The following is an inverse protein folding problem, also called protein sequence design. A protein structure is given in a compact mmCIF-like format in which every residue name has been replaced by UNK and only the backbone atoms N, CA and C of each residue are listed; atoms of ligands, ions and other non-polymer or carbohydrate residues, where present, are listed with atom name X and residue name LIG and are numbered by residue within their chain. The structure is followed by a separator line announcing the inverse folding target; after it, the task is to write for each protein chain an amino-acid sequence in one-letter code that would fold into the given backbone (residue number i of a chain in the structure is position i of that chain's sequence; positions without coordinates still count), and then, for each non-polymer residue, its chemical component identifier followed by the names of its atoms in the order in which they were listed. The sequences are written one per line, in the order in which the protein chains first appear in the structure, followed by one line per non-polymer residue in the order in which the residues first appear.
data_IF_366862052720
#
_entry.id   IF_366862052720
#
_cell.length_a   1.000
_cell.length_b   1.000
_cell.length_c   1.000
_cell.angle_alpha   90.00
_cell.angle_beta   90.00
_cell.angle_gamma   90.00
#
_symmetry.space_group_name_H-M   'P 1'
#
loop_
_entity.id
_entity.type
_entity.pdbx_description
1 polymer ?
#
# COMPACT_ATOMS: atom_id res chain seq x y z
N UNK A 1 6.62 -14.84 78.30
CA UNK A 1 7.02 -15.09 76.83
C UNK A 1 6.33 -15.26 75.84
N UNK A 2 4.84 -15.36 75.97
CA UNK A 2 4.20 -15.86 74.69
C UNK A 2 3.60 -14.72 73.94
N UNK A 3 3.05 -13.20 74.53
CA UNK A 3 2.95 -12.01 73.76
C UNK A 3 3.78 -11.83 72.75
N UNK A 4 4.85 -11.59 73.01
CA UNK A 4 5.86 -11.48 71.98
C UNK A 4 6.21 -12.05 70.80
N UNK A 5 5.66 -13.25 70.62
CA UNK A 5 5.76 -14.78 69.65
C UNK A 5 4.33 -14.34 68.68
N UNK A 6 3.66 -14.13 69.33
CA UNK A 6 2.39 -13.63 68.52
C UNK A 6 2.90 -12.12 67.39
N UNK A 7 2.96 -11.21 68.60
CA UNK A 7 3.31 -9.89 67.76
C UNK A 7 4.11 -10.22 66.47
N UNK A 8 5.66 -10.81 66.51
CA UNK A 8 6.50 -10.81 65.59
C UNK A 8 5.52 -11.99 64.45
N UNK A 9 4.83 -12.76 65.03
CA UNK A 9 4.47 -13.67 63.71
C UNK A 9 3.38 -12.91 63.15
N UNK A 10 2.58 -11.89 63.67
CA UNK A 10 1.61 -11.06 62.80
C UNK A 10 2.13 -10.13 62.14
N UNK A 11 3.42 -9.40 62.33
CA UNK A 11 4.07 -8.54 61.67
C UNK A 11 5.12 -9.11 60.62
N UNK A 12 4.96 -10.25 60.51
CA UNK A 12 6.06 -10.62 59.14
C UNK A 12 4.77 -11.05 58.72
N UNK A 13 3.18 -11.75 59.10
CA UNK A 13 2.72 -12.17 58.04
C UNK A 13 2.06 -11.40 57.11
N UNK A 14 1.97 -9.40 57.81
CA UNK A 14 1.34 -8.17 57.25
C UNK A 14 2.19 -7.80 56.47
N UNK A 15 3.46 -8.09 56.74
CA UNK A 15 4.65 -7.54 55.43
C UNK A 15 4.84 -8.59 54.54
N UNK A 16 4.94 -9.87 54.19
CA UNK A 16 4.32 -10.49 53.58
C UNK A 16 3.37 -10.47 52.42
N UNK A 17 2.12 -10.33 52.98
CA UNK A 17 0.99 -9.77 52.17
C UNK A 17 1.29 -8.50 51.60
N UNK A 18 1.54 -7.49 51.94
CA UNK A 18 2.02 -6.35 51.22
C UNK A 18 2.82 -6.24 50.11
N UNK A 19 4.30 -7.13 50.40
CA UNK A 19 5.00 -7.28 49.28
C UNK A 19 4.45 -8.47 48.24
N UNK A 20 3.73 -9.16 48.70
CA UNK A 20 3.12 -10.35 47.97
C UNK A 20 1.70 -9.12 46.65
N UNK A 21 1.17 -8.29 46.99
CA UNK A 21 0.16 -7.28 46.53
C UNK A 21 1.31 -6.33 45.59
N UNK A 22 2.72 -5.86 46.21
CA UNK A 22 3.30 -4.98 45.32
C UNK A 22 3.97 -5.80 43.84
N UNK A 23 4.25 -7.31 44.41
CA UNK A 23 4.51 -7.83 43.12
C UNK A 23 3.91 -8.14 41.89
N UNK A 24 2.24 -8.11 42.55
CA UNK A 24 0.85 -8.51 41.88
C UNK A 24 0.56 -7.48 41.25
N UNK A 25 1.25 -6.18 41.79
CA UNK A 25 0.47 -4.55 41.10
C UNK A 25 1.80 -4.77 39.32
N UNK A 26 2.94 -5.25 40.51
CA UNK A 26 4.23 -5.04 39.47
C UNK A 26 3.92 -5.40 38.15
N UNK A 27 3.49 -6.86 38.29
CA UNK A 27 3.37 -7.68 37.44
C UNK A 27 2.44 -7.36 36.20
N UNK A 28 1.01 -6.66 36.96
CA UNK A 28 -0.33 -5.74 36.22
C UNK A 28 0.01 -4.66 35.22
N UNK A 29 1.22 -3.86 35.82
CA UNK A 29 2.04 -2.67 35.19
C UNK A 29 3.01 -2.82 33.96
N UNK A 30 4.09 -3.85 34.54
CA UNK A 30 4.56 -4.38 32.82
C UNK A 30 3.41 -5.03 31.89
N UNK A 31 2.51 -5.89 32.31
CA UNK A 31 1.68 -6.08 31.31
C UNK A 31 0.91 -4.94 30.49
N UNK A 32 0.33 -3.94 31.53
CA UNK A 32 -0.12 -3.23 30.86
C UNK A 32 0.80 -2.09 29.85
N UNK A 33 1.90 -1.67 30.24
CA UNK A 33 3.65 -1.35 29.54
C UNK A 33 3.38 -2.11 27.89
N UNK A 34 3.20 -3.72 28.43
CA UNK A 34 3.52 -4.39 26.71
C UNK A 34 2.59 -4.35 25.93
N UNK A 35 1.15 -3.66 26.64
CA UNK A 35 0.08 -4.05 25.62
C UNK A 35 0.01 -2.55 24.74
N UNK A 36 0.22 -1.18 25.45
CA UNK A 36 0.52 -0.06 25.22
C UNK A 36 1.83 0.00 24.07
N UNK A 37 2.80 -0.91 24.32
CA UNK A 37 3.67 -0.83 23.34
C UNK A 37 3.21 -2.14 21.63
N UNK A 38 2.16 -2.92 22.17
CA UNK A 38 1.64 -3.30 21.23
C UNK A 38 0.75 -2.51 20.29
N UNK A 39 0.11 -1.37 21.40
CA UNK A 39 -0.90 -1.00 20.27
C UNK A 39 -0.15 0.36 20.01
N UNK A 40 0.98 1.08 19.98
CA UNK A 40 2.34 2.28 19.57
C UNK A 40 2.05 1.57 18.54
N UNK A 41 2.99 -0.16 18.42
CA UNK A 41 3.41 -0.52 16.91
C UNK A 41 2.72 -0.50 15.80
N UNK A 42 1.43 -0.45 16.14
CA UNK A 42 0.50 -0.74 15.27
C UNK A 42 -0.02 0.90 14.45
N UNK A 43 1.15 1.44 13.84
CA UNK A 43 0.81 2.75 12.98
C UNK A 43 0.94 2.39 12.02
N UNK A 44 -0.08 2.48 10.97
CA UNK A 44 -0.62 2.16 9.55
C UNK A 44 0.60 2.26 9.05
N UNK A 45 1.44 1.31 8.25
CA UNK A 45 2.68 1.70 7.19
C UNK A 45 2.11 2.26 6.53
N UNK A 46 2.36 3.52 6.28
CA UNK A 46 2.50 4.57 5.22
C UNK A 46 3.03 3.80 3.72
N UNK A 47 1.90 3.48 2.79
CA UNK A 47 2.76 2.74 1.89
C UNK A 47 3.24 4.25 0.99
N UNK A 48 4.39 3.66 0.30
CA UNK A 48 4.88 4.58 -0.63
C UNK A 48 4.20 4.74 -1.71
N UNK A 49 4.70 5.74 -2.50
CA UNK A 49 4.05 6.30 -3.94
C UNK A 49 3.69 4.67 -4.92
N UNK A 50 5.67 4.19 -4.95
CA UNK A 50 5.57 2.72 -6.12
C UNK A 50 4.49 1.54 -5.28
N UNK A 51 4.35 1.25 -4.15
CA UNK A 51 3.13 0.60 -3.17
C UNK A 51 1.51 1.19 -3.69
N UNK A 52 1.56 2.22 -3.81
CA UNK A 52 0.54 2.35 -4.17
C UNK A 52 0.05 1.82 -5.95
N UNK A 53 0.66 2.51 -6.60
CA UNK A 53 1.03 2.72 -8.17
C UNK A 53 0.71 1.29 -8.46
N UNK A 54 1.62 -0.17 -7.96
CA UNK A 54 1.56 -1.25 -8.31
C UNK A 54 0.68 -2.25 -7.12
N UNK A 55 -0.13 -1.58 -6.29
CA UNK A 55 -1.02 -2.00 -4.98
C UNK A 55 -0.03 -3.33 -4.92
N UNK A 56 1.55 -3.10 -4.52
CA UNK A 56 2.30 -4.28 -3.88
C UNK A 56 2.47 -5.20 -4.46
N UNK A 57 1.90 -5.69 -5.86
CA UNK A 57 2.01 -6.57 -6.31
C UNK A 57 2.18 -5.89 -8.25
N UNK A 58 0.68 -6.05 -8.56
CA UNK A 58 0.55 -5.09 -9.73
C UNK A 58 -0.82 -4.46 -9.90
N UNK A 59 -0.70 -3.54 -10.48
CA UNK A 59 -2.26 -2.61 -10.30
C UNK A 59 -2.24 -2.24 -12.14
N UNK A 60 -3.67 -2.24 -12.93
CA UNK A 60 -4.17 -1.47 -13.76
C UNK A 60 -5.24 -0.36 -13.31
N UNK A 61 -4.54 0.59 -14.17
CA UNK A 61 -4.68 2.42 -14.18
C UNK A 61 -5.13 2.05 -15.27
N UNK A 62 -6.80 3.66 -15.34
CA UNK A 62 -7.21 3.82 -16.54
C UNK A 62 -7.36 5.24 -16.78
N UNK A 63 -6.84 5.82 -18.32
CA UNK A 63 -7.12 7.25 -18.85
C UNK A 63 -8.17 7.35 -19.62
N UNK A 64 -8.39 8.49 -20.19
CA UNK A 64 -8.68 9.26 -21.15
C UNK A 64 -7.84 10.16 -21.72
N UNK A 65 -7.75 10.45 -22.94
CA UNK A 65 -6.80 11.33 -23.33
C UNK A 65 -7.49 12.58 -23.65
N UNK A 66 -9.02 13.03 -24.07
CA UNK A 66 -9.65 14.24 -23.53
C UNK A 66 -11.52 13.43 -22.89
N UNK A 67 -11.57 14.37 -21.95
CA UNK A 67 -12.79 13.80 -21.48
C UNK A 67 -14.08 13.50 -22.11
N UNK A 68 -14.38 14.04 -23.22
CA UNK A 68 -15.41 13.08 -24.48
C UNK A 68 -14.96 12.02 -24.93
N UNK A 69 -13.90 11.82 -24.95
CA UNK A 69 -13.38 10.41 -25.84
C UNK A 69 -14.25 9.31 -25.01
N UNK A 70 -14.46 8.23 -25.53
CA UNK A 70 -15.21 7.26 -25.45
C UNK A 70 -14.30 5.90 -25.50
N UNK A 71 -13.00 6.07 -26.36
CA UNK A 71 -11.61 5.57 -26.02
C UNK A 71 -10.98 5.39 -24.21
N UNK A 72 -10.49 4.35 -23.53
CA UNK A 72 -10.10 4.89 -22.53
C UNK A 72 -8.22 3.83 -23.16
N UNK A 73 -7.75 4.26 -22.33
CA UNK A 73 -5.89 3.28 -22.47
C UNK A 73 -5.78 2.82 -20.95
N UNK A 74 -5.37 1.87 -21.07
CA UNK A 74 -5.26 0.94 -19.74
C UNK A 74 -3.75 0.91 -19.45
N UNK A 75 -3.18 1.02 -18.33
CA UNK A 75 -1.55 1.38 -17.95
C UNK A 75 -1.76 -0.07 -16.95
N UNK A 76 -0.81 -0.87 -17.23
CA UNK A 76 -0.17 -2.01 -16.29
C UNK A 76 1.15 -1.23 -15.51
N UNK A 77 0.90 -2.25 -14.07
CA UNK A 77 2.37 -1.74 -13.41
C UNK A 77 2.76 -2.67 -12.54
N UNK A 78 4.17 -3.59 -12.31
CA UNK A 78 4.19 -4.72 -11.63
C UNK A 78 5.23 -4.00 -10.45
N UNK A 79 5.50 -4.31 -9.54
CA UNK A 79 6.61 -4.23 -8.43
C UNK A 79 7.64 -4.17 -9.03
N UNK A 80 8.08 -5.45 -10.11
CA UNK A 80 9.28 -5.70 -11.01
C UNK A 80 9.36 -4.87 -11.71
N UNK A 81 9.31 -3.31 -11.47
CA UNK A 81 9.52 -2.07 -12.36
C UNK A 81 8.82 -2.38 -13.72
N UNK A 82 7.96 -3.40 -14.59
CA UNK A 82 7.63 -3.44 -15.75
C UNK A 82 6.30 -2.72 -15.99
N UNK A 83 6.27 -1.99 -16.97
CA UNK A 83 4.82 -1.67 -17.40
C UNK A 83 4.16 -2.07 -19.17
N UNK A 84 3.21 -1.64 -19.09
CA UNK A 84 2.43 -2.18 -19.96
C UNK A 84 1.02 -1.18 -20.53
N UNK A 85 1.07 -0.77 -21.70
CA UNK A 85 -0.42 -0.16 -22.34
C UNK A 85 -1.54 -1.26 -22.90
N UNK A 86 -2.55 -1.07 -22.65
CA UNK A 86 -3.42 -2.01 -23.21
C UNK A 86 -4.39 -0.89 -23.76
N UNK A 87 -5.06 -1.31 -25.19
CA UNK A 87 -6.19 -0.58 -25.44
C UNK A 87 -7.36 -1.69 -25.85
N UNK A 88 -8.45 -0.72 -26.01
CA UNK A 88 -9.67 -1.81 -26.59
C UNK A 88 -9.55 -1.83 -28.38
N UNK A 89 -9.42 -2.80 -28.70
CA UNK A 89 -9.86 -3.52 -30.29
C UNK A 89 -11.21 -3.20 -30.44
N UNK A 90 -12.66 -3.80 -29.41
CA UNK A 90 -13.46 -3.86 -29.32
C UNK A 90 -14.35 -4.10 -27.92
N UNK A 91 -15.23 -3.55 -28.32
CA UNK A 91 -16.09 -3.98 -26.28
C UNK A 91 -15.89 -5.34 -25.76
N UNK A 92 -15.54 -6.36 -26.30
CA UNK A 92 -15.29 -7.46 -25.82
C UNK A 92 -14.02 -8.13 -25.51
N UNK A 93 -12.78 -7.06 -26.11
CA UNK A 93 -11.75 -7.58 -26.28
C UNK A 93 -10.53 -6.61 -26.20
N UNK A 94 -9.44 -6.64 -25.88
CA UNK A 94 -8.18 -5.80 -25.06
C UNK A 94 -7.27 -6.59 -25.66
N UNK A 95 -5.82 -5.31 -26.12
CA UNK A 95 -4.65 -5.90 -26.52
C UNK A 95 -3.49 -5.28 -26.07
N UNK A 96 -2.73 -5.54 -25.72
CA UNK A 96 -1.60 -5.29 -26.06
C UNK A 96 -1.09 -3.95 -26.91
N UNK A 97 -0.92 -2.72 -26.63
CA UNK A 97 -1.11 -1.45 -27.45
C UNK A 97 0.97 -2.15 -27.94
N UNK A 98 1.22 -1.99 -29.06
CA UNK A 98 2.41 -2.21 -29.87
C UNK A 98 2.81 -0.39 -31.15
N UNK A 99 3.11 0.39 -30.57
CA UNK A 99 3.57 1.52 -31.57
C UNK A 99 4.40 0.87 -32.35
N UNK A 100 4.10 1.01 -33.50
CA UNK A 100 4.74 0.20 -34.50
C UNK A 100 6.64 0.35 -34.87
N UNK A 101 6.86 1.42 -34.41
CA UNK A 101 7.69 2.64 -34.79
C UNK A 101 8.22 2.91 -33.52
N UNK A 102 8.18 2.82 -32.31
CA UNK A 102 8.74 3.11 -30.90
C UNK A 102 8.65 1.50 -30.20
N UNK A 103 9.94 1.41 -30.02
CA UNK A 103 10.25 0.35 -28.51
C UNK A 103 10.37 1.25 -27.44
N UNK A 104 9.11 1.56 -26.84
CA UNK A 104 9.44 1.53 -25.24
C UNK A 104 10.03 0.71 -24.28
N UNK A 105 11.34 1.17 -23.68
CA UNK A 105 11.71 0.25 -22.58
C UNK A 105 10.03 0.32 -21.59
N UNK A 106 9.95 -1.23 -21.46
CA UNK A 106 8.98 -1.75 -20.29
C UNK A 106 9.31 -1.36 -19.41
N UNK A 107 10.34 -0.32 -18.88
CA UNK A 107 10.64 -0.76 -17.52
C UNK A 107 10.04 0.90 -16.96
N UNK A 108 9.28 1.20 -16.08
CA UNK A 108 8.93 2.07 -14.78
C UNK A 108 9.57 2.17 -13.91
N UNK A 109 10.19 3.40 -13.28
CA UNK A 109 10.39 3.50 -11.92
C UNK A 109 9.70 5.04 -11.33
N UNK A 110 9.71 5.10 -10.01
CA UNK A 110 9.67 6.47 -9.23
C UNK A 110 10.23 6.77 -8.48
N UNK A 111 11.26 8.26 -8.81
CA UNK A 111 11.68 9.02 -8.20
C UNK A 111 11.06 9.59 -6.94
N UNK A 112 11.05 9.46 -5.78
CA UNK A 112 11.31 10.51 -4.30
C UNK A 112 9.62 10.49 -4.52
N UNK A 113 8.82 9.62 -5.01
CA UNK A 113 7.37 10.15 -5.35
C UNK A 113 7.12 11.50 -6.05
N UNK A 114 8.02 12.15 -6.81
CA UNK A 114 8.03 13.20 -7.38
C UNK A 114 7.85 13.33 -9.16
N UNK A 115 9.02 12.10 -9.14
CA UNK A 115 8.85 11.75 -11.06
C UNK A 115 8.05 10.69 -11.22
N UNK A 116 7.57 10.22 -12.06
CA UNK A 116 7.54 8.66 -12.93
C UNK A 116 8.07 8.57 -14.46
N UNK A 117 8.97 7.75 -14.12
CA UNK A 117 9.35 7.23 -15.51
C UNK A 117 9.28 6.23 -16.30
N UNK A 118 8.54 6.31 -17.31
CA UNK A 118 8.09 5.26 -18.45
C UNK A 118 8.99 5.07 -19.68
N UNK A 119 9.80 4.16 -19.56
CA UNK A 119 11.12 4.17 -20.54
C UNK A 119 11.73 5.41 -20.83
N UNK A 120 11.98 6.09 -21.88
CA UNK A 120 12.58 7.37 -21.94
C UNK A 120 11.35 8.64 -21.53
N UNK A 121 10.49 8.56 -21.36
CA UNK A 121 9.31 9.21 -20.76
C UNK A 121 9.09 9.85 -19.49
N UNK A 122 8.70 11.07 -18.87
CA UNK A 122 9.14 11.07 -17.45
C UNK A 122 8.10 12.38 -16.93
N UNK A 123 7.34 11.62 -16.25
CA UNK A 123 6.05 12.63 -15.47
C UNK A 123 6.17 12.71 -14.20
N UNK A 124 5.51 14.09 -14.29
CA UNK A 124 6.05 15.11 -12.99
C UNK A 124 5.18 14.45 -11.94
N UNK A 125 4.64 13.81 -10.41
CA UNK A 125 3.22 13.64 -9.94
C UNK A 125 3.07 14.99 -9.21
N UNK A 126 1.74 14.97 -9.44
CA UNK A 126 1.20 15.90 -8.64
C UNK A 126 0.47 15.51 -7.75
N UNK A 127 -0.08 14.37 -7.84
CA UNK A 127 -0.66 13.28 -6.38
C UNK A 127 -0.92 11.73 -6.88
N UNK A 128 -0.65 11.01 -5.60
CA UNK A 128 -0.63 9.91 -5.90
C UNK A 128 -1.74 9.38 -4.44
N UNK A 129 -2.95 8.35 -4.73
CA UNK A 129 -3.80 7.96 -3.63
C UNK A 129 -4.06 6.65 -4.30
N UNK A 130 -5.03 6.16 -3.43
CA UNK A 130 -4.96 4.71 -3.68
C UNK A 130 -6.13 4.35 -4.52
N UNK A 131 -6.75 5.15 -5.34
CA UNK A 131 -7.74 5.43 -6.36
C UNK A 131 -7.69 6.11 -7.58
N UNK A 132 -6.61 7.25 -7.58
CA UNK A 132 -6.03 8.18 -8.43
C UNK A 132 -4.96 8.60 -8.66
N UNK A 133 -3.84 8.70 -9.87
CA UNK A 133 -2.50 9.02 -9.57
C UNK A 133 -3.13 10.50 -11.01
N UNK A 134 -2.37 11.57 -10.20
CA UNK A 134 -2.32 12.46 -11.26
C UNK A 134 -0.81 12.93 -11.50
N UNK A 135 -0.95 12.64 -13.11
CA UNK A 135 0.58 13.01 -13.49
C UNK A 135 0.59 14.30 -14.33
N UNK A 136 1.77 14.91 -15.10
CA UNK A 136 1.82 16.02 -15.81
C UNK A 136 3.16 15.79 -16.54
N UNK A 137 2.97 16.14 -17.55
CA UNK A 137 4.05 16.38 -18.77
C UNK A 137 3.85 17.80 -19.29
N UNK A 138 4.77 18.68 -19.31
CA UNK A 138 5.43 19.96 -20.10
C UNK A 138 3.33 20.56 -19.60
N UNK A 139 2.85 21.06 -20.25
CA UNK A 139 1.08 21.41 -19.75
C UNK A 139 -0.08 20.75 -19.56
N UNK A 140 0.60 19.13 -20.03
CA UNK A 140 -0.83 18.64 -19.97
C UNK A 140 -0.54 17.78 -18.57
N UNK A 141 -2.14 17.75 -18.21
CA UNK A 141 -2.45 16.92 -17.15
C UNK A 141 -3.36 15.56 -17.01
N UNK A 142 -2.54 14.98 -16.79
CA UNK A 142 -3.19 13.52 -16.97
C UNK A 142 -3.79 12.65 -15.47
N UNK A 143 -5.05 12.23 -15.75
CA UNK A 143 -5.58 11.61 -14.23
C UNK A 143 -5.39 9.92 -14.42
N UNK A 144 -5.03 9.06 -13.87
CA UNK A 144 -4.69 8.09 -14.10
C UNK A 144 -6.22 6.90 -12.75
N UNK A 145 -6.91 6.59 -13.07
CA UNK A 145 -8.08 6.33 -12.53
C UNK A 145 -7.76 4.62 -12.34
N UNK A 146 -7.76 4.14 -10.90
CA UNK A 146 -7.98 2.89 -10.79
C UNK A 146 -8.96 1.71 -10.98
N UNK A 147 -8.50 1.11 -11.68
CA UNK A 147 -9.56 0.20 -12.41
C UNK A 147 -10.08 -1.30 -10.70
N UNK A 148 -11.35 -1.33 -10.91
CA UNK A 148 -12.00 -2.03 -9.77
C UNK A 148 -11.55 -3.60 -9.72
N UNK A 149 -11.01 -4.26 -9.51
CA UNK A 149 -10.62 -6.17 -9.51
C UNK A 149 -11.82 -6.41 -9.59
N UNK A 150 -13.00 -6.57 -9.31
CA UNK A 150 -14.24 -6.78 -9.41
C UNK A 150 -14.95 -6.72 -11.06
N UNK A 151 -14.40 -5.55 -12.06
CA UNK A 151 -14.72 -5.25 -12.68
C UNK A 151 -14.56 -6.11 -14.47
N UNK A 152 -15.65 -6.41 -15.21
CA UNK A 152 -15.39 -7.33 -16.51
C UNK A 152 -14.08 -6.35 -16.98
N UNK A 153 -13.64 -5.43 -17.11
CA UNK A 153 -12.64 -4.87 -17.93
C UNK A 153 -11.11 -5.15 -16.86
N UNK A 154 -11.46 -5.48 -15.46
CA UNK A 154 -10.06 -6.32 -14.97
C UNK A 154 -9.95 -6.94 -15.69
N UNK A 155 -11.03 -8.14 -15.63
CA UNK A 155 -10.50 -9.55 -15.86
C UNK A 155 -10.31 -9.88 -17.23
N UNK A 156 -10.81 -8.81 -17.86
CA UNK A 156 -9.80 -9.07 -19.71
C UNK A 156 -8.91 -8.65 -19.71
N UNK A 157 -8.54 -7.80 -19.37
CA UNK A 157 -6.79 -6.87 -18.79
C UNK A 157 -5.95 -7.80 -18.20
N UNK A 158 -6.21 -8.89 -17.41
CA UNK A 158 -5.83 -9.64 -16.40
C UNK A 158 -5.49 -11.03 -17.41
N UNK A 159 -6.86 -11.43 -18.34
CA UNK A 159 -6.50 -12.31 -19.31
C UNK A 159 -5.73 -12.15 -20.73
N UNK A 160 -5.68 -11.02 -21.04
CA UNK A 160 -4.92 -10.51 -21.66
C UNK A 160 -3.71 -10.53 -21.42
N UNK A 161 -3.18 -10.17 -20.03
CA UNK A 161 -1.76 -9.81 -19.36
C UNK A 161 -1.19 -11.64 -19.69
N UNK A 162 -1.73 -12.36 -19.04
CA UNK A 162 -1.92 -13.37 -18.77
C UNK A 162 -1.45 -14.86 -20.07
N UNK A 163 -1.94 -13.84 -21.27
CA UNK A 163 -1.44 -14.40 -22.60
C UNK A 163 -0.25 -14.16 -23.13
N UNK A 164 0.52 -12.98 -22.76
CA UNK A 164 1.84 -11.56 -22.70
C UNK A 164 3.24 -12.16 -22.38
N UNK A 165 2.57 -12.81 -21.31
CA UNK A 165 3.83 -13.00 -19.97
C UNK A 165 4.16 -14.30 -20.63
#
# INVERSE_FOLDING_TARGET
MVAMKYNFKYKVQSIGKKLMDCKIHYFYFIGFIVLLFWIISCKPHKKNGAEIICEGSYCFWKTKEHEDDNHFIYYYFNKDGQWFIYEHIDRNKIQKYYLRDQLWSEKWSLYKDSLLILGSDKYNIKSISDSVIVISSYDSIYKLYKIDKKSKTFRMLQNTLNNDI
#
